data_IF_218946547140
#
_entry.id   IF_218946547140
#
_cell.length_a   1.000
_cell.length_b   1.000
_cell.length_c   1.000
_cell.angle_alpha   90.00
_cell.angle_beta   90.00
_cell.angle_gamma   90.00
#
_symmetry.space_group_name_H-M   'P 1'
#
loop_
_entity.id
_entity.type
_entity.pdbx_description
1 polymer ?
#
# COMPACT_ATOMS: atom_id res chain seq x y z
N UNK A 1 -1.81 -17.43 -6.03
CA UNK A 1 -1.33 -16.25 -4.71
C UNK A 1 0.21 -15.56 -4.87
N UNK A 2 -0.13 -14.53 -4.23
CA UNK A 2 0.74 -13.52 -4.42
C UNK A 2 1.74 -13.36 -2.83
N UNK A 3 3.29 -13.45 -3.16
CA UNK A 3 3.68 -12.86 -1.66
C UNK A 3 3.76 -11.70 -1.13
N UNK A 4 3.33 -10.80 -0.38
CA UNK A 4 3.53 -9.66 -0.30
C UNK A 4 4.16 -9.09 1.07
N UNK A 5 5.51 -8.66 1.03
CA UNK A 5 6.40 -8.59 1.81
C UNK A 5 6.00 -6.84 2.54
N UNK A 6 5.75 -6.82 4.05
CA UNK A 6 5.00 -5.85 4.73
C UNK A 6 6.60 -4.86 5.44
N UNK A 7 6.99 -3.85 6.00
CA UNK A 7 7.91 -3.22 6.60
C UNK A 7 8.60 -4.02 8.14
N UNK A 8 7.42 -4.71 8.53
CA UNK A 8 7.91 -5.55 9.57
C UNK A 8 8.76 -6.57 9.10
N UNK A 9 8.38 -7.02 8.23
CA UNK A 9 9.43 -8.14 7.57
C UNK A 9 8.94 -9.23 7.39
N UNK A 10 7.20 -9.26 7.97
CA UNK A 10 6.22 -10.67 7.84
C UNK A 10 5.52 -10.91 5.93
N UNK A 11 5.20 -11.68 6.01
CA UNK A 11 4.92 -11.95 4.66
C UNK A 11 3.49 -12.78 4.03
N UNK A 12 2.97 -11.57 3.48
CA UNK A 12 1.27 -11.98 3.31
C UNK A 12 0.95 -13.43 1.79
N UNK A 13 0.01 -13.84 2.29
CA UNK A 13 0.03 -14.53 0.92
C UNK A 13 -1.45 -13.56 0.40
N UNK A 14 -1.57 -13.48 -0.52
CA UNK A 14 -2.62 -12.91 -1.27
C UNK A 14 -3.10 -13.40 -2.78
N UNK A 15 -4.42 -13.09 -2.97
CA UNK A 15 -4.91 -13.80 -4.32
C UNK A 15 -4.40 -12.30 -5.21
N UNK A 16 -3.82 -12.72 -6.70
CA UNK A 16 -3.88 -11.65 -7.74
C UNK A 16 -4.98 -10.60 -7.85
N UNK A 17 -4.81 -9.57 -7.74
CA UNK A 17 -5.74 -8.86 -8.04
C UNK A 17 -6.26 -7.59 -6.58
N UNK A 18 -5.83 -8.44 -5.60
CA UNK A 18 -5.84 -7.57 -4.14
C UNK A 18 -4.91 -6.37 -4.23
N UNK A 19 -5.39 -5.26 -3.84
CA UNK A 19 -4.86 -4.18 -3.49
C UNK A 19 -3.98 -3.76 -2.55
N UNK A 20 -3.56 -2.48 -2.41
CA UNK A 20 -2.75 -2.01 -0.94
C UNK A 20 -4.38 -1.24 -0.39
N UNK A 21 -5.14 -0.89 -0.67
CA UNK A 21 -6.53 -0.78 0.45
C UNK A 21 -6.78 -2.29 0.86
N UNK A 22 -7.20 -3.20 0.80
CA UNK A 22 -7.27 -4.11 1.07
C UNK A 22 -6.28 -5.25 1.74
N UNK A 23 -5.32 -4.56 1.76
CA UNK A 23 -3.86 -5.17 2.47
C UNK A 23 -4.09 -4.48 3.93
N UNK A 24 -4.06 -3.00 3.86
CA UNK A 24 -4.01 -1.83 4.75
C UNK A 24 -5.46 -2.10 5.64
N UNK A 25 -6.71 -2.49 4.93
CA UNK A 25 -7.89 -2.82 5.89
C UNK A 25 -8.20 -4.57 6.76
N UNK A 26 -6.73 -5.44 5.98
CA UNK A 26 -6.76 -6.12 6.53
C UNK A 26 -5.73 -6.61 8.18
N UNK A 27 -4.58 -5.53 7.93
CA UNK A 27 -4.66 -4.89 9.10
C UNK A 27 -5.17 -4.20 10.48
N UNK A 28 -5.86 -3.21 9.86
CA UNK A 28 -6.57 -2.11 10.18
C UNK A 28 -7.64 -1.82 9.74
N UNK A 29 -8.64 -1.48 9.70
CA UNK A 29 -10.08 -0.60 9.11
C UNK A 29 -9.29 1.11 9.43
N UNK A 30 -8.79 1.24 10.81
CA UNK A 30 -8.09 2.67 10.99
C UNK A 30 -7.24 3.09 10.18
N UNK A 31 -6.26 1.73 9.82
CA UNK A 31 -5.21 2.00 9.09
C UNK A 31 -5.79 2.37 7.19
N UNK A 32 -6.67 1.49 6.96
CA UNK A 32 -6.71 1.65 5.27
C UNK A 32 -7.64 2.97 5.45
N UNK A 33 -8.12 3.45 6.54
CA UNK A 33 -9.28 4.91 5.92
C UNK A 33 -7.89 6.14 6.03
N UNK A 34 -6.81 5.93 6.67
CA UNK A 34 -5.80 6.86 7.02
C UNK A 34 -4.70 6.81 5.78
N UNK A 35 -4.59 5.49 4.83
CA UNK A 35 -3.96 5.18 4.08
C UNK A 35 -4.02 6.55 3.16
N UNK A 36 -3.03 7.11 2.74
CA UNK A 36 -3.39 7.75 1.38
C UNK A 36 -2.47 7.65 -0.07
N UNK A 37 -1.61 6.68 0.32
CA UNK A 37 -0.89 5.92 -1.21
C UNK A 37 -0.20 4.35 -0.62
N UNK A 38 -0.13 3.50 -1.39
CA UNK A 38 1.30 2.58 -1.01
C UNK A 38 2.19 2.74 -1.78
N UNK A 39 3.37 2.28 -0.98
CA UNK A 39 5.15 2.04 -1.80
C UNK A 39 4.80 0.68 -2.25
N UNK A 40 4.95 0.36 -3.54
CA UNK A 40 5.25 -0.74 -3.95
C UNK A 40 6.69 -1.06 -4.51
N UNK A 41 7.58 -1.97 -3.67
CA UNK A 41 8.70 -2.23 -4.73
C UNK A 41 9.97 -0.60 -5.00
N UNK A 42 9.32 -0.08 -4.17
CA UNK A 42 9.97 1.24 -3.83
C UNK A 42 9.16 2.41 -4.78
N UNK A 43 8.34 2.34 -5.47
CA UNK A 43 7.72 3.44 -6.10
C UNK A 43 6.30 3.56 -5.53
N UNK A 44 6.08 4.80 -5.37
CA UNK A 44 4.70 4.92 -4.85
C UNK A 44 3.76 5.00 -6.14
N UNK A 45 2.82 4.23 -5.48
CA UNK A 45 1.40 3.75 -6.73
C UNK A 45 -0.18 3.91 -5.47
N UNK A 46 -0.90 4.46 -6.49
CA UNK A 46 -2.66 4.22 -5.94
C UNK A 46 -2.99 2.91 -4.84
N UNK A 47 -3.58 3.65 -3.96
CA UNK A 47 -4.18 2.15 -2.92
C UNK A 47 -4.92 1.14 -3.69
N UNK A 48 -5.83 1.53 -4.75
CA UNK A 48 -6.85 0.40 -5.45
C UNK A 48 -6.15 -0.43 -6.53
N UNK A 49 -4.78 -0.11 -6.99
CA UNK A 49 -4.05 -0.46 -7.93
C UNK A 49 -3.72 -1.66 -7.85
N UNK A 50 -4.00 -3.10 -8.31
CA UNK A 50 -3.97 -4.43 -7.85
C UNK A 50 -2.52 -4.77 -8.41
N UNK A 51 -1.93 -5.65 -7.26
CA UNK A 51 -0.78 -6.30 -7.66
C UNK A 51 -0.70 -7.65 -8.68
N UNK A 52 0.14 -7.31 -9.58
CA UNK A 52 0.41 -8.62 -9.92
C UNK A 52 1.23 -9.71 -10.19
N UNK A 53 2.14 -9.54 -9.31
CA UNK A 53 3.26 -10.01 -8.97
C UNK A 53 3.90 -9.55 -7.27
N UNK A 54 4.73 -10.36 -6.69
CA UNK A 54 5.49 -10.58 -5.62
C UNK A 54 6.02 -9.44 -5.06
N UNK A 55 5.43 -8.43 -4.12
CA UNK A 55 6.39 -7.27 -4.43
C UNK A 55 7.10 -6.91 -2.59
N UNK A 56 7.15 -5.74 -2.07
CA UNK A 56 7.31 -5.32 -0.93
C UNK A 56 6.09 -3.93 -0.87
N UNK A 57 5.58 -3.92 0.26
CA UNK A 57 4.97 -3.23 0.91
C UNK A 57 4.62 -2.73 1.37
N UNK A 58 4.35 -0.90 1.65
CA UNK A 58 4.86 0.39 2.63
C UNK A 58 3.67 0.89 2.37
N UNK A 59 2.53 1.08 3.07
CA UNK A 59 1.33 1.76 3.13
C UNK A 59 1.83 3.24 3.73
N UNK A 60 1.70 4.49 2.99
CA UNK A 60 1.79 5.75 3.25
C UNK A 60 0.31 6.32 3.80
N UNK A 61 1.00 7.02 4.94
CA UNK A 61 -0.14 7.89 5.25
C UNK A 61 -0.12 9.16 5.50
N UNK A 62 -0.51 10.29 6.24
CA UNK A 62 -0.35 12.20 6.64
C UNK A 62 1.13 11.81 7.04
N UNK A 63 1.55 10.84 8.05
CA UNK A 63 2.55 11.47 8.65
C UNK A 63 3.47 10.62 7.96
N UNK A 64 3.74 10.24 6.86
CA UNK A 64 5.39 9.64 6.32
C UNK A 64 5.16 11.00 5.18
N UNK A 65 6.61 11.12 4.50
CA UNK A 65 7.01 12.04 4.14
C UNK A 65 6.26 11.68 2.02
N UNK A 66 6.44 10.51 1.63
CA UNK A 66 6.01 10.28 0.63
C UNK A 66 4.75 10.12 0.52
N UNK A 67 3.61 9.92 1.68
CA UNK A 67 2.08 9.85 1.64
C UNK A 67 1.94 11.43 1.59
N UNK A 68 2.39 12.37 2.41
CA UNK A 68 1.99 13.59 1.85
C UNK A 68 2.52 14.18 0.36
N UNK A 69 3.47 13.91 0.11
CA UNK A 69 4.06 14.05 -1.41
C UNK A 69 3.03 13.57 -2.43
N UNK A 70 2.11 12.35 -2.15
CA UNK A 70 1.11 11.65 -3.01
C UNK A 70 0.07 12.17 -2.79
N UNK A 71 -0.73 13.05 -1.89
CA UNK A 71 -1.74 13.92 -1.92
C UNK A 71 -1.46 15.34 -2.53
N UNK A 72 -0.10 15.69 -2.60
CA UNK A 72 0.15 17.24 -3.36
C UNK A 72 -0.01 17.11 -4.94
N UNK A 73 0.19 15.51 -5.44
CA UNK A 73 0.08 15.71 -6.71
C UNK A 73 -1.34 15.60 -7.12
N UNK A 74 -2.58 14.78 -6.75
CA UNK A 74 -3.12 14.83 -6.93
C UNK A 74 -4.26 15.89 -7.33
N UNK A 75 -3.61 17.49 -7.36
CA UNK A 75 -4.26 18.69 -7.56
C UNK A 75 -3.58 19.53 -8.89
N UNK A 76 -3.25 18.51 -9.48
CA UNK A 76 -2.38 19.09 -10.64
C UNK A 76 -3.52 19.04 -12.26
#
# INVERSE_FOLDING_TARGET
MLHITLPDGSVRQVEPGTTGYDLAASISEGLARNALAVKVNGEIRDLHRPFTEDATLEILTWNDAGGKQAYWHSSA
#
